data_IF_444457441829
#
_entry.id   IF_444457441829
#
_cell.length_a   1.000
_cell.length_b   1.000
_cell.length_c   1.000
_cell.angle_alpha   90.00
_cell.angle_beta   90.00
_cell.angle_gamma   90.00
#
_symmetry.space_group_name_H-M   'P 1'
#
loop_
_entity.id
_entity.type
_entity.pdbx_description
1 polymer ?
#
# COMPACT_ATOMS: atom_id res chain seq x y z
N UNK A 1 -16.31 -5.30 7.72
CA UNK A 1 -15.32 -6.31 6.77
C UNK A 1 -15.81 -6.38 5.05
N UNK A 2 -17.23 -6.30 4.99
CA UNK A 2 -16.64 -6.59 3.16
C UNK A 2 -16.69 -4.69 2.70
N UNK A 3 -17.36 -4.36 3.40
CA UNK A 3 -16.52 -2.72 3.26
C UNK A 3 -15.53 -1.93 2.83
N UNK A 4 -14.57 -2.34 4.09
CA UNK A 4 -12.85 -2.14 4.69
C UNK A 4 -12.58 -3.00 2.94
N UNK A 5 -12.90 -3.74 3.24
CA UNK A 5 -11.44 -4.56 1.86
C UNK A 5 -11.89 -3.69 0.65
N UNK A 6 -13.11 -3.47 0.40
CA UNK A 6 -13.35 -2.63 -0.92
C UNK A 6 -13.08 -1.13 -0.82
N UNK A 7 -12.71 -0.71 0.13
CA UNK A 7 -12.44 0.54 0.17
C UNK A 7 -10.42 0.46 0.20
N UNK A 8 -10.15 -0.49 1.19
CA UNK A 8 -8.39 -1.01 0.37
C UNK A 8 -7.65 -0.68 -1.05
N UNK A 9 -9.54 -1.64 -1.83
CA UNK A 9 -8.87 -1.96 -2.88
C UNK A 9 -8.79 -1.01 -4.05
N UNK A 10 -9.92 0.55 -3.18
CA UNK A 10 -9.91 1.32 -4.30
C UNK A 10 -8.55 2.17 -3.89
N UNK A 11 -8.32 2.14 -2.77
CA UNK A 11 -6.81 2.77 -2.34
C UNK A 11 -5.83 2.22 -2.82
N UNK A 12 -5.28 0.97 -3.19
CA UNK A 12 -4.22 -0.25 -3.71
C UNK A 12 -4.76 0.69 -5.39
N UNK A 13 -5.80 0.84 -6.47
CA UNK A 13 -5.81 1.37 -7.15
C UNK A 13 -5.47 2.45 -7.26
N UNK A 14 -5.74 3.87 -6.74
CA UNK A 14 -5.29 5.06 -6.52
C UNK A 14 -3.85 5.16 -6.48
N UNK A 15 -3.36 4.37 -5.41
CA UNK A 15 -2.17 4.00 -4.99
C UNK A 15 -1.27 4.25 -6.73
N UNK A 16 -1.75 3.03 -7.39
CA UNK A 16 -1.11 2.51 -8.70
C UNK A 16 -1.02 3.77 -9.85
N UNK A 17 -2.32 4.49 -9.94
CA UNK A 17 -2.70 5.49 -10.62
C UNK A 17 -1.63 6.36 -10.61
N UNK A 18 -1.45 6.79 -9.44
CA UNK A 18 -0.29 7.91 -8.83
C UNK A 18 0.91 7.57 -9.52
N UNK A 19 1.39 6.35 -9.05
CA UNK A 19 2.84 5.41 -9.13
C UNK A 19 2.81 6.07 -10.86
N UNK A 20 1.78 5.85 -11.56
CA UNK A 20 2.08 5.74 -13.27
C UNK A 20 2.33 7.52 -13.56
N UNK A 21 1.21 8.30 -12.86
CA UNK A 21 1.56 9.32 -13.02
C UNK A 21 2.83 10.14 -12.50
N UNK A 22 3.79 9.62 -11.69
CA UNK A 22 4.95 10.19 -10.79
C UNK A 22 5.96 9.60 -11.50
N UNK A 23 6.84 10.02 -12.67
CA UNK A 23 7.70 9.55 -13.30
C UNK A 23 8.95 9.68 -12.25
N UNK A 24 8.77 10.57 -11.73
CA UNK A 24 9.86 11.29 -10.14
C UNK A 24 10.14 10.30 -9.33
N UNK A 25 9.17 9.50 -9.12
CA UNK A 25 9.40 8.39 -7.86
C UNK A 25 10.31 7.09 -8.01
N UNK A 26 10.56 7.08 -9.53
CA UNK A 26 11.62 5.88 -9.32
C UNK A 26 11.21 4.48 -9.92
N UNK A 27 11.77 3.81 -10.89
CA UNK A 27 11.57 2.24 -10.95
C UNK A 27 11.60 1.30 -9.77
N UNK A 28 12.94 1.60 -8.89
CA UNK A 28 12.65 0.72 -8.00
C UNK A 28 11.47 1.40 -7.10
N UNK A 29 11.40 2.01 -6.32
CA UNK A 29 10.44 2.39 -5.46
C UNK A 29 8.79 2.55 -6.17
N UNK A 30 8.62 2.52 -7.05
CA UNK A 30 7.29 2.02 -8.15
C UNK A 30 7.36 0.33 -7.79
N UNK A 31 8.12 -0.18 -7.86
CA UNK A 31 8.27 -1.62 -8.09
C UNK A 31 8.06 -2.30 -7.01
N UNK A 32 8.80 -1.86 -5.87
CA UNK A 32 8.70 -1.95 -4.02
C UNK A 32 6.75 -1.89 -3.58
N UNK A 33 6.75 -0.92 -4.04
CA UNK A 33 4.68 -0.52 -3.71
C UNK A 33 4.24 -1.37 -4.41
N UNK A 34 4.16 -1.46 -5.98
CA UNK A 34 3.40 -2.65 -6.77
C UNK A 34 3.46 -3.89 -5.80
N UNK A 35 5.09 -4.11 -5.89
CA UNK A 35 5.44 -5.43 -4.82
C UNK A 35 4.22 -5.65 -3.49
N UNK A 36 4.52 -4.36 -2.74
CA UNK A 36 3.61 -4.94 -1.60
C UNK A 36 2.06 -4.15 -1.34
N UNK A 37 1.73 -3.74 -2.74
CA UNK A 37 0.20 -3.32 -3.88
C UNK A 37 -0.07 -5.29 -3.34
N UNK A 38 0.34 -5.51 -4.32
CA UNK A 38 0.25 -6.81 -4.57
C UNK A 38 -0.51 -8.01 -3.47
N UNK A 39 0.92 -7.94 -2.44
CA UNK A 39 1.55 -9.00 -1.18
C UNK A 39 0.14 -8.47 -0.55
N UNK A 40 -0.62 -7.27 -0.28
CA UNK A 40 -1.41 -6.78 0.33
C UNK A 40 -3.35 -7.40 -0.16
N UNK A 41 -3.48 -7.49 -1.43
CA UNK A 41 -4.10 -7.75 -2.66
C UNK A 41 -4.62 -9.60 -2.12
N UNK A 42 -3.39 -9.78 -2.40
CA UNK A 42 -3.18 -11.65 -2.29
C UNK A 42 -3.57 -11.61 -0.69
N UNK A 43 -3.29 -11.28 0.32
CA UNK A 43 -3.74 -11.46 1.88
C UNK A 43 -4.82 -10.90 2.12
N UNK A 44 -5.70 -9.82 1.16
CA UNK A 44 -7.26 -10.17 0.98
C UNK A 44 -7.84 -11.16 0.47
N UNK A 45 -7.20 -11.79 -0.05
CA UNK A 45 -8.21 -12.88 -1.30
C UNK A 45 -8.06 -13.93 -0.54
N UNK A 46 -6.56 -14.52 0.45
CA UNK A 46 -6.59 -15.50 1.23
C UNK A 46 -5.75 -15.43 2.83
N UNK A 47 -7.64 -14.74 3.44
CA UNK A 47 -6.93 -14.45 4.76
C UNK A 47 -6.57 -15.45 5.94
N UNK A 48 -6.52 -16.72 5.30
CA UNK A 48 -5.91 -18.02 6.19
C UNK A 48 -4.40 -17.81 5.54
N UNK A 49 -4.09 -16.81 4.78
CA UNK A 49 -2.38 -16.57 4.83
C UNK A 49 -2.22 -15.42 5.78
N UNK A 50 -1.35 -15.18 6.55
CA UNK A 50 -1.21 -14.03 7.55
C UNK A 50 -0.35 -12.92 6.57
N UNK A 51 -0.48 -12.06 6.44
CA UNK A 51 0.39 -11.22 5.70
C UNK A 51 1.74 -11.43 6.16
N UNK A 52 3.12 -10.74 5.50
CA UNK A 52 4.43 -11.25 6.25
C UNK A 52 3.98 -9.86 7.12
N UNK A 53 4.88 -10.15 8.43
CA UNK A 53 5.34 -8.83 9.26
C UNK A 53 6.09 -7.55 8.66
N UNK A 54 6.69 -8.29 7.32
CA UNK A 54 7.23 -6.98 6.40
C UNK A 54 6.56 -6.82 5.99
N UNK A 55 4.86 -6.39 5.54
CA UNK A 55 4.01 -5.45 4.65
C UNK A 55 4.42 -4.10 5.04
N UNK A 56 4.20 -4.39 6.62
CA UNK A 56 4.00 -3.32 7.88
C UNK A 56 5.48 -1.98 7.55
N UNK A 57 6.24 -2.76 8.03
CA UNK A 57 8.08 -2.63 7.61
C UNK A 57 8.24 -1.48 6.44
N UNK A 58 7.57 -2.42 5.19
CA UNK A 58 7.80 -2.16 4.43
C UNK A 58 7.07 -1.11 3.97
N UNK A 59 5.73 -0.86 4.30
CA UNK A 59 4.89 0.53 3.98
C UNK A 59 5.58 1.61 4.58
N UNK A 60 6.01 1.25 5.96
CA UNK A 60 6.29 2.22 7.13
C UNK A 60 7.90 2.74 6.38
N UNK A 61 8.49 2.17 5.67
CA UNK A 61 9.88 2.32 5.09
C UNK A 61 9.57 3.47 3.86
N UNK A 62 8.59 3.01 3.37
CA UNK A 62 7.93 3.93 1.84
C UNK A 62 7.16 5.18 2.53
N UNK A 63 6.71 5.19 3.77
CA UNK A 63 6.06 6.23 4.59
C UNK A 63 7.76 7.60 4.49
N UNK A 64 8.31 7.24 5.11
CA UNK A 64 9.85 7.54 5.62
C UNK A 64 9.95 8.33 4.25
N UNK A 65 10.34 7.28 3.17
CA UNK A 65 11.12 7.66 1.77
C UNK A 65 10.47 8.57 1.03
N UNK A 66 9.35 8.84 0.92
CA UNK A 66 8.42 9.62 0.28
C UNK A 66 7.45 10.45 1.17
N UNK A 67 7.80 10.56 2.32
CA UNK A 67 7.12 12.03 3.45
C UNK A 67 7.55 13.52 3.05
N UNK A 68 8.96 13.40 2.16
CA UNK A 68 9.96 14.72 1.73
C UNK A 68 9.21 14.94 0.19
N UNK A 69 9.08 13.98 -0.49
CA UNK A 69 9.79 14.03 -2.01
C UNK A 69 8.04 13.74 -2.48
N UNK A 70 7.19 13.09 -2.04
CA UNK A 70 5.81 12.88 -2.90
C UNK A 70 4.33 12.50 -1.34
N UNK A 71 3.98 13.94 -0.83
CA UNK A 71 3.42 14.21 0.14
C UNK A 71 1.48 13.54 -0.36
N UNK A 72 1.60 12.90 -1.78
CA UNK A 72 0.34 12.27 -2.21
C UNK A 72 0.43 10.90 -1.77
N UNK A 73 1.63 10.46 -1.93
CA UNK A 73 2.03 8.85 -1.82
C UNK A 73 2.12 8.51 -0.30
N UNK A 74 2.64 9.75 0.77
CA UNK A 74 2.39 8.82 1.93
C UNK A 74 0.99 9.12 2.28
N UNK A 75 0.21 9.53 2.00
CA UNK A 75 -1.03 9.71 2.27
C UNK A 75 -2.03 8.79 1.90
N UNK A 76 -1.52 8.11 0.73
CA UNK A 76 -2.03 6.83 0.21
C UNK A 76 -1.90 5.74 1.19
N UNK A 77 -0.40 5.64 1.13
CA UNK A 77 0.11 4.32 1.67
C UNK A 77 0.05 4.48 3.49
N UNK A 78 -0.24 5.68 4.15
CA UNK A 78 -0.83 5.96 5.17
C UNK A 78 -2.19 5.05 5.52
N UNK A 79 -3.31 5.50 4.34
CA UNK A 79 -4.54 4.70 4.41
C UNK A 79 -4.47 3.51 3.92
N UNK A 80 -3.21 3.08 3.48
CA UNK A 80 -3.15 1.52 3.24
C UNK A 80 -3.15 1.06 4.93
N UNK A 81 -2.20 1.38 5.52
CA UNK A 81 -1.46 0.84 6.56
C UNK A 81 -2.71 1.07 7.74
N UNK A 82 -3.75 2.22 7.80
CA UNK A 82 -4.73 2.27 8.81
C UNK A 82 -6.35 0.81 8.08
N UNK A 83 -5.90 1.04 7.17
CA UNK A 83 -7.42 0.14 6.50
C UNK A 83 -6.62 -0.76 6.59
N UNK A 84 -5.55 -1.44 6.58
CA UNK A 84 -5.10 -2.98 7.01
C UNK A 84 -5.28 -3.14 8.45
N UNK A 85 -4.22 -1.98 9.27
CA UNK A 85 -5.10 -1.98 10.85
C UNK A 85 -6.55 -2.11 11.66
N UNK A 86 -7.51 -1.86 10.71
CA UNK A 86 -8.45 -2.20 10.79
C UNK A 86 -9.34 -3.77 10.30
N UNK A 87 -8.75 -4.01 9.46
CA UNK A 87 -9.21 -5.55 9.21
C UNK A 87 -8.25 -6.46 10.17
N UNK A 88 -7.52 -5.79 10.68
CA UNK A 88 -6.75 -6.74 11.93
C UNK A 88 -5.53 -7.62 11.48
N UNK A 89 -4.98 -7.49 10.50
CA UNK A 89 -3.95 -7.55 9.27
C UNK A 89 -2.76 -7.40 9.47
#
# INVERSE_FOLDING_TARGET
MAHDQRSLKAILDELHEVLEQAPEVGDAARESLRQTASEIRSALERPEHSPPESLREQLSSALERFEVAHPRLTGLVGRIADALSDLGI
#
